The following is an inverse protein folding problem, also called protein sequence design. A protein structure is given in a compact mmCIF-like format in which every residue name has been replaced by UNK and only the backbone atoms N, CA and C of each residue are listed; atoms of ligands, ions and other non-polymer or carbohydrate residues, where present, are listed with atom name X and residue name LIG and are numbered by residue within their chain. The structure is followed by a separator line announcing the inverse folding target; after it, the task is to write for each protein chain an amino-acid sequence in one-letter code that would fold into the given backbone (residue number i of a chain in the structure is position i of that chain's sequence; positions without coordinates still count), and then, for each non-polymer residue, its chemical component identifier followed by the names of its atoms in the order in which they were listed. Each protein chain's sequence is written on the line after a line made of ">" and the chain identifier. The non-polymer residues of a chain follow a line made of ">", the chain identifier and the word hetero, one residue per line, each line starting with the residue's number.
data_IF_226506672941
#
_entry.id   IF_226506672941
#
_cell.length_a   1.000
_cell.length_b   1.000
_cell.length_c   1.000
_cell.angle_alpha   90.00
_cell.angle_beta   90.00
_cell.angle_gamma   90.00
#
_symmetry.space_group_name_H-M   'P 1'
#
loop_
_entity.id
_entity.type
_entity.pdbx_description
1 polymer ?
#
# COMPACT_ATOMS: atom_id res chain seq x y z
N UNK A 1 17.51 -3.10 -2.02
CA UNK A 1 18.48 -3.41 -1.60
C UNK A 1 18.00 -4.32 0.11
N UNK A 2 17.23 -3.54 0.94
CA UNK A 2 17.20 -4.28 2.43
C UNK A 2 15.84 -5.41 1.48
N UNK A 3 14.78 -5.44 1.10
CA UNK A 3 13.82 -6.38 0.89
C UNK A 3 14.63 -7.06 0.18
N UNK A 4 15.14 -7.06 -0.92
CA UNK A 4 16.24 -8.23 -1.45
C UNK A 4 16.91 -8.85 -0.94
N UNK A 5 17.47 -8.70 0.09
CA UNK A 5 18.91 -9.21 0.78
C UNK A 5 18.01 -10.04 2.12
N UNK A 6 16.66 -9.93 2.42
CA UNK A 6 15.78 -10.95 3.53
C UNK A 6 15.06 -11.53 2.27
N UNK A 7 14.55 -11.35 1.53
CA UNK A 7 14.20 -12.66 0.59
C UNK A 7 15.24 -13.63 0.55
N UNK A 8 16.46 -13.29 0.11
CA UNK A 8 17.54 -14.32 0.16
C UNK A 8 18.15 -15.29 0.96
N UNK A 9 17.57 -14.25 2.19
CA UNK A 9 18.15 -15.13 3.64
C UNK A 9 17.27 -16.07 3.75
N UNK A 10 16.12 -15.17 3.48
CA UNK A 10 14.95 -16.70 3.93
C UNK A 10 14.69 -17.61 2.83
N UNK A 11 15.09 -17.14 1.82
CA UNK A 11 15.07 -18.18 0.49
C UNK A 11 16.47 -19.51 1.13
N UNK A 12 17.52 -19.41 1.62
CA UNK A 12 18.82 -20.14 2.04
C UNK A 12 18.21 -20.55 2.97
N UNK A 13 17.03 -20.53 4.04
CA UNK A 13 16.39 -21.50 5.04
C UNK A 13 16.09 -21.99 4.62
N UNK A 14 15.67 -22.19 3.42
CA UNK A 14 15.06 -23.80 2.70
C UNK A 14 13.65 -23.25 2.73
N UNK A 15 13.09 -22.08 2.53
CA UNK A 15 11.97 -21.39 2.80
C UNK A 15 11.12 -21.22 1.45
N UNK A 16 10.12 -22.22 0.93
CA UNK A 16 9.68 -22.10 -0.28
C UNK A 16 9.00 -20.43 -0.68
N UNK A 17 9.71 -20.29 -1.87
CA UNK A 17 9.55 -19.06 -2.41
C UNK A 17 8.08 -18.72 -2.68
N UNK A 18 7.20 -19.17 -2.72
CA UNK A 18 5.78 -19.06 -2.82
C UNK A 18 5.13 -18.78 -1.95
N UNK A 19 6.19 -19.04 -0.48
CA UNK A 19 5.04 -18.52 0.48
C UNK A 19 6.00 -17.30 1.45
N UNK A 20 6.32 -16.71 0.01
CA UNK A 20 6.88 -15.67 1.08
C UNK A 20 6.24 -14.22 -0.03
N UNK A 21 6.14 -13.16 1.42
CA UNK A 21 5.13 -11.97 0.39
C UNK A 21 6.29 -10.40 0.96
N UNK A 22 6.10 -10.16 0.30
CA UNK A 22 7.31 -8.43 0.47
C UNK A 22 6.15 -7.53 1.18
N UNK A 23 6.31 -7.10 2.30
CA UNK A 23 5.99 -5.47 2.85
C UNK A 23 7.33 -4.36 2.71
N UNK A 24 6.88 -4.30 1.99
CA UNK A 24 7.89 -2.47 1.60
C UNK A 24 7.66 -1.34 2.64
N UNK A 25 6.96 -1.83 3.65
CA UNK A 25 6.60 -0.42 4.57
C UNK A 25 6.51 0.64 3.93
N UNK A 26 5.02 0.78 3.98
CA UNK A 26 4.73 2.04 2.77
C UNK A 26 4.27 3.36 3.85
N UNK A 27 4.54 4.27 3.70
CA UNK A 27 3.61 5.16 4.49
C UNK A 27 2.67 5.64 3.91
N UNK A 28 1.67 6.74 4.93
CA UNK A 28 0.44 6.70 4.85
C UNK A 28 -0.10 7.92 3.16
N UNK A 29 -1.14 8.69 3.09
CA UNK A 29 -1.01 9.67 2.37
C UNK A 29 -0.53 11.06 3.12
N UNK A 30 0.75 12.12 2.36
CA UNK A 30 0.93 13.02 3.48
C UNK A 30 2.10 12.61 4.11
N UNK A 31 2.24 11.10 4.63
CA UNK A 31 3.41 11.27 5.52
C UNK A 31 4.41 9.82 5.01
N UNK A 32 5.23 10.45 3.81
CA UNK A 32 6.00 9.81 3.10
C UNK A 32 5.57 8.27 2.27
N UNK A 33 4.08 8.47 1.88
CA UNK A 33 3.74 7.67 1.25
C UNK A 33 4.72 7.61 -0.25
N UNK A 34 5.35 8.49 -1.01
CA UNK A 34 6.20 8.85 -2.38
C UNK A 34 7.17 7.86 -2.14
N UNK A 35 7.74 7.75 -1.03
CA UNK A 35 9.04 6.98 -0.61
C UNK A 35 8.74 5.36 -0.44
N UNK A 36 7.30 5.04 -0.13
CA UNK A 36 7.00 3.57 -0.27
C UNK A 36 6.52 3.63 -2.06
N UNK A 37 5.97 4.15 -2.33
CA UNK A 37 5.32 4.03 -3.96
C UNK A 37 6.74 3.70 -4.87
N UNK A 38 7.75 4.81 -4.87
CA UNK A 38 8.91 4.71 -5.72
C UNK A 38 9.74 3.28 -5.84
N UNK A 39 9.61 2.75 -4.10
CA UNK A 39 10.19 1.80 -3.76
C UNK A 39 9.52 0.66 -4.20
N UNK A 40 8.12 0.67 -4.33
CA UNK A 40 7.27 -0.40 -5.02
C UNK A 40 7.34 -0.67 -6.81
N UNK A 41 7.20 0.64 -6.96
CA UNK A 41 7.52 0.74 -8.13
C UNK A 41 8.76 0.32 -8.72
N UNK A 42 10.41 1.01 -7.83
CA UNK A 42 11.24 -0.33 -8.17
C UNK A 42 11.47 -1.54 -8.27
N UNK A 43 10.72 -2.18 -7.21
CA UNK A 43 10.81 -3.27 -7.04
C UNK A 43 9.60 -4.57 -8.29
N UNK A 44 9.10 -3.82 -8.49
CA UNK A 44 7.94 -4.29 -9.80
C UNK A 44 9.14 -4.22 -10.96
N UNK A 45 9.83 -3.00 -11.35
CA UNK A 45 10.76 -3.17 -12.72
C UNK A 45 11.73 -4.32 -12.55
N UNK A 46 12.17 -4.44 -11.32
CA UNK A 46 13.29 -5.11 -11.21
C UNK A 46 12.79 -7.01 -11.55
N UNK A 47 11.60 -6.79 -10.81
CA UNK A 47 10.99 -8.24 -10.91
C UNK A 47 10.52 -8.86 -12.62
N UNK A 48 10.22 -7.52 -13.51
CA UNK A 48 10.01 -7.45 -14.71
C UNK A 48 11.40 -7.74 -15.40
N UNK A 49 12.16 -6.90 -15.20
CA UNK A 49 13.92 -7.14 -15.92
C UNK A 49 14.33 -9.09 -15.59
N UNK A 50 13.27 -9.29 -14.57
CA UNK A 50 13.71 -10.76 -14.88
C UNK A 50 14.49 -11.10 -12.94
N UNK A 51 15.09 -10.14 -11.80
CA UNK A 51 15.29 -10.20 -11.06
C UNK A 51 14.54 -11.21 -9.52
N UNK A 52 14.48 -12.62 -9.67
CA UNK A 52 13.69 -13.65 -8.94
C UNK A 52 13.50 -13.15 -7.41
N UNK A 53 14.69 -12.30 -6.83
CA UNK A 53 14.63 -11.91 -5.67
C UNK A 53 13.58 -11.00 -5.14
N UNK A 54 13.05 -10.03 -5.98
CA UNK A 54 12.24 -9.35 -6.37
C UNK A 54 10.36 -9.81 -6.80
N UNK A 55 10.63 -10.71 -7.29
CA UNK A 55 9.63 -11.25 -7.54
C UNK A 55 7.84 -11.81 -6.92
N UNK A 56 7.89 -11.54 -5.75
CA UNK A 56 7.49 -12.12 -4.68
C UNK A 56 6.07 -10.91 -4.74
N UNK A 57 4.82 -11.36 -4.69
CA UNK A 57 3.81 -10.51 -4.25
C UNK A 57 4.04 -10.01 -3.29
N UNK A 58 3.59 -8.29 -3.29
CA UNK A 58 3.52 -7.20 -1.97
C UNK A 58 2.10 -7.01 -1.27
N UNK A 59 2.51 -6.95 0.01
CA UNK A 59 1.58 -6.64 0.39
C UNK A 59 1.76 -5.50 1.08
N UNK A 60 0.29 -4.41 1.64
CA UNK A 60 0.53 -3.32 2.03
C UNK A 60 -0.75 -3.25 3.14
N UNK A 61 -0.34 -1.85 3.78
CA UNK A 61 -0.87 -1.86 4.99
C UNK A 61 -1.68 -0.43 4.98
N UNK A 62 -2.26 0.24 3.98
CA UNK A 62 -2.93 1.63 4.10
C UNK A 62 -3.79 1.65 5.19
N UNK A 63 -4.80 0.68 5.68
CA UNK A 63 -6.21 0.75 6.77
C UNK A 63 -5.48 0.91 8.31
N UNK A 64 -3.51 0.65 8.52
CA UNK A 64 -2.96 0.60 9.47
C UNK A 64 -2.29 2.23 9.37
N UNK A 65 -1.75 2.38 8.08
CA UNK A 65 -1.11 3.96 8.02
C UNK A 65 -1.75 4.97 7.82
N UNK A 66 -3.34 4.62 7.42
CA UNK A 66 -3.74 5.64 6.82
C UNK A 66 -4.89 6.19 8.33
N UNK A 67 -5.19 5.25 9.00
CA UNK A 67 -5.88 5.59 10.18
C UNK A 67 -5.12 6.10 11.23
N UNK A 68 -3.52 6.39 11.09
CA UNK A 68 -2.46 6.57 12.16
C UNK A 68 -2.54 8.45 12.09
N UNK A 69 -3.00 9.28 11.02
CA UNK A 69 -2.83 10.38 10.51
C UNK A 69 -3.99 10.97 11.28
N UNK A 70 -3.53 12.67 11.44
CA UNK A 70 -4.28 13.69 12.02
C UNK A 70 -5.66 14.10 11.42
N UNK A 71 -5.42 14.02 10.12
CA UNK A 71 -6.52 14.18 9.08
C UNK A 71 -7.45 12.69 9.06
N UNK A 72 -7.02 11.71 9.37
CA UNK A 72 -7.96 10.51 9.34
C UNK A 72 -8.51 10.45 10.62
N UNK A 73 -7.81 11.23 12.27
CA UNK A 73 -8.46 10.55 13.45
C UNK A 73 -9.25 11.82 13.82
N UNK A 74 -8.77 12.99 13.47
CA UNK A 74 -8.86 14.33 14.35
C UNK A 74 -10.65 15.02 13.26
N UNK A 75 -11.60 14.96 14.04
CA UNK A 75 -12.66 15.67 13.42
C UNK A 75 -12.77 16.79 14.38
N UNK A 76 -12.50 17.49 15.27
CA UNK A 76 -12.79 18.75 16.10
C UNK A 76 -11.59 19.82 16.38
N UNK A 77 -11.30 20.89 16.44
CA UNK A 77 -10.28 21.33 16.54
C UNK A 77 -9.08 21.50 15.68
N UNK A 78 -10.01 21.27 14.66
CA UNK A 78 -9.23 21.05 12.93
C UNK A 78 -9.51 22.33 12.05
N UNK A 79 -8.66 22.83 10.84
CA UNK A 79 -9.02 24.10 9.96
C UNK A 79 -10.89 23.62 9.33
N UNK A 80 -11.34 24.40 9.39
CA UNK A 80 -12.68 24.62 8.41
C UNK A 80 -12.58 23.72 6.82
N UNK A 81 -11.57 24.63 6.21
CA UNK A 81 -11.28 24.74 5.14
C UNK A 81 -10.48 22.43 4.97
N UNK A 82 -10.29 21.70 6.11
CA UNK A 82 -10.72 20.43 5.75
C UNK A 82 -11.84 19.36 5.65
N UNK A 83 -12.82 20.28 5.31
CA UNK A 83 -14.19 19.70 5.45
C UNK A 83 -14.93 19.05 6.22
N UNK A 84 -15.55 18.03 5.74
CA UNK A 84 -16.25 17.00 6.23
C UNK A 84 -15.40 15.49 6.99
N UNK A 85 -15.49 15.86 8.63
CA UNK A 85 -14.61 14.67 8.66
C UNK A 85 -14.80 13.15 8.15
N UNK A 86 -15.87 12.92 8.49
CA UNK A 86 -16.14 11.19 8.01
C UNK A 86 -15.51 10.97 6.35
N UNK A 87 -15.85 11.92 5.47
CA UNK A 87 -15.39 12.01 4.17
C UNK A 87 -14.08 11.78 4.45
N UNK A 88 -13.57 12.80 4.56
CA UNK A 88 -12.04 13.12 4.47
C UNK A 88 -11.27 11.87 5.28
N UNK A 89 -11.94 11.23 6.00
CA UNK A 89 -11.37 10.15 6.84
C UNK A 89 -10.73 9.02 6.12
N UNK A 90 -12.37 8.55 5.06
CA UNK A 90 -12.24 7.46 4.21
C UNK A 90 -11.61 7.71 3.16
N UNK A 91 -11.59 9.02 2.68
CA UNK A 91 -10.90 9.28 1.28
C UNK A 91 -9.32 9.13 1.91
N UNK A 92 -8.61 9.43 3.25
CA UNK A 92 -7.48 9.50 3.42
C UNK A 92 -7.08 7.79 3.27
N UNK A 93 -7.55 6.92 3.80
CA UNK A 93 -7.70 5.20 3.66
C UNK A 93 -7.82 5.26 2.40
N UNK A 94 -8.45 5.00 1.19
CA UNK A 94 -9.23 5.17 -0.06
C UNK A 94 -7.68 5.28 -1.25
N UNK A 95 -7.14 6.89 -0.82
CA UNK A 95 -6.40 7.49 -1.62
C UNK A 95 -4.68 6.55 -1.39
N UNK A 96 -4.49 6.66 -0.02
CA UNK A 96 -3.44 5.75 0.11
C UNK A 96 -3.57 4.39 -0.61
N UNK A 97 -4.55 3.75 -0.55
CA UNK A 97 -4.76 2.33 -0.73
C UNK A 97 -4.89 2.42 -2.70
N UNK A 98 -5.15 3.53 -3.23
CA UNK A 98 -4.75 3.85 -4.58
C UNK A 98 -4.08 3.49 -5.12
N UNK A 99 -3.37 4.57 -3.94
CA UNK A 99 -1.46 5.02 -5.09
C UNK A 99 -1.00 3.79 -4.90
N UNK A 100 -0.84 2.92 -3.60
CA UNK A 100 -0.56 1.55 -3.32
C UNK A 100 -0.72 0.58 -4.78
N UNK A 101 -1.79 0.53 -5.35
CA UNK A 101 -2.60 -0.36 -6.24
C UNK A 101 -1.74 0.03 -7.37
N UNK A 102 -1.80 1.73 -8.08
CA UNK A 102 -1.02 2.00 -9.16
C UNK A 102 0.13 1.56 -9.06
N UNK A 103 0.98 1.41 -7.96
CA UNK A 103 2.84 0.48 -7.82
C UNK A 103 2.78 -0.08 -7.58
N UNK A 104 1.65 -1.35 -7.50
CA UNK A 104 1.74 -2.60 -7.97
C UNK A 104 1.41 -3.56 -6.80
N UNK A 105 1.03 -3.20 -5.72
CA UNK A 105 0.00 -4.11 -4.51
C UNK A 105 -0.50 -4.87 -5.20
N UNK A 106 -0.35 -6.32 -5.06
CA UNK A 106 -1.05 -7.62 -4.66
C UNK A 106 -2.05 -7.59 -3.84
N UNK A 107 -1.72 -7.16 -2.34
CA UNK A 107 -2.65 -7.60 -1.20
C UNK A 107 -2.40 -6.21 -0.40
N UNK A 108 -4.23 -5.69 -0.75
CA UNK A 108 -3.65 -4.42 -0.18
C UNK A 108 -5.13 -4.65 1.56
N UNK A 109 -4.63 -4.28 2.81
CA UNK A 109 -4.97 -4.39 4.52
C UNK A 109 -5.77 -3.14 4.27
N UNK A 110 -7.16 -3.17 4.66
CA UNK A 110 -7.76 -1.90 4.89
C UNK A 110 -8.59 -2.23 6.40
N UNK A 111 -9.23 -1.35 6.66
CA UNK A 111 -9.62 -1.40 8.11
C UNK A 111 -11.41 -0.85 7.91
N UNK A 112 -11.63 0.65 6.55
CA UNK A 112 -12.84 0.89 6.81
C UNK A 112 -14.10 0.26 5.86
N UNK A 113 -15.28 -0.30 5.98
CA UNK A 113 -15.88 -1.09 5.25
C UNK A 113 -16.00 0.02 3.81
N UNK A 114 -16.35 1.32 3.58
CA UNK A 114 -16.28 1.71 2.65
C UNK A 114 -15.41 2.28 1.70
N UNK A 115 -14.20 1.81 2.65
CA UNK A 115 -13.02 1.85 1.32
C UNK A 115 -12.70 0.65 0.98
N UNK A 116 -12.98 -0.39 1.43
CA UNK A 116 -12.82 -1.44 1.09
C UNK A 116 -14.10 -1.85 -0.43
N UNK A 117 -14.59 -1.25 0.00
CA UNK A 117 -16.19 -1.33 -1.00
C UNK A 117 -15.41 -0.27 -2.23
N UNK A 118 -15.35 0.76 -2.22
CA UNK A 118 -14.43 1.70 -3.04
C UNK A 118 -13.10 1.29 -3.93
N UNK A 119 -12.11 1.06 -3.28
CA UNK A 119 -10.98 -0.02 -3.85
C UNK A 119 -11.38 -1.17 -4.71
N UNK A 120 -12.33 -1.96 -4.37
CA UNK A 120 -13.14 -3.03 -5.27
C UNK A 120 -13.36 -2.14 -6.53
N UNK A 121 -14.35 -1.63 -6.49
CA UNK A 121 -14.47 -0.71 -7.72
C UNK A 121 -13.49 -0.29 -8.63
N UNK A 122 -12.66 0.42 -7.87
CA UNK A 122 -11.65 0.84 -8.23
C UNK A 122 -10.40 0.29 -9.31
N UNK A 123 -10.58 -1.34 -8.31
CA UNK A 123 -9.51 -2.46 -9.12
C UNK A 123 -10.71 -3.11 -10.26
N UNK A 124 -11.73 -3.14 -10.11
CA UNK A 124 -12.63 -3.43 -11.42
C UNK A 124 -12.77 -3.16 -12.98
N UNK A 125 -12.95 -1.75 -12.50
CA UNK A 125 -12.82 -0.51 -13.15
C UNK A 125 -11.05 -0.54 -14.12
N UNK A 126 -9.93 -0.58 -13.04
CA UNK A 126 -8.59 -1.19 -13.91
C UNK A 126 -8.12 -2.10 -14.64
N UNK A 127 -9.16 -3.03 -13.97
CA UNK A 127 -9.41 -4.45 -14.72
C UNK A 127 -9.57 -3.98 -16.42
N UNK A 128 -11.22 -3.59 -16.12
CA UNK A 128 -11.46 -3.10 -17.52
C UNK A 128 -11.24 -2.73 -18.62
N UNK A 129 -10.06 -1.81 -18.46
CA UNK A 129 -9.14 -1.19 -18.79
C UNK A 129 -8.60 -1.57 -19.86
#
# INVERSE_FOLDING_TARGET
>A
NLSKQLNILISDMGMPKERILMDPTTGALGYGIEYGYSVMERLRLAALQGDAMTQFPMIVTPGFEAWKTKEAKVGEGVPEAWGDWNARAINWETITATALVESGADIIVLRHPESVKRIKEAIEELIAA
#
